data_IF_142646513570
#
_entry.id   IF_142646513570
#
_cell.length_a   1.000
_cell.length_b   1.000
_cell.length_c   1.000
_cell.angle_alpha   90.00
_cell.angle_beta   90.00
_cell.angle_gamma   90.00
#
_symmetry.space_group_name_H-M   'P 1'
#
loop_
_entity.id
_entity.type
_entity.pdbx_description
1 polymer ?
#
# COMPACT_ATOMS: atom_id res chain seq x y z
N UNK A 1 -5.38 16.06 1.64
CA UNK A 1 -5.68 15.11 0.43
C UNK A 1 -5.37 13.69 0.67
N UNK A 2 -6.26 12.86 -0.42
CA UNK A 2 -5.70 11.43 0.04
C UNK A 2 -4.95 11.13 -1.25
N UNK A 3 -3.65 11.26 -0.86
CA UNK A 3 -2.40 10.39 -2.33
C UNK A 3 -2.36 9.24 -2.40
N UNK A 4 -2.07 8.78 -3.71
CA UNK A 4 -1.97 7.11 -4.06
C UNK A 4 -3.04 6.74 -5.69
N UNK A 5 -3.23 5.61 -5.92
CA UNK A 5 -3.30 4.66 -5.26
C UNK A 5 -1.78 4.12 -5.12
N UNK A 6 -1.59 3.13 -4.05
CA UNK A 6 -0.45 1.91 -4.32
C UNK A 6 -0.93 0.85 -3.84
N UNK A 7 -1.00 0.18 -4.92
CA UNK A 7 -1.57 -0.75 -5.38
C UNK A 7 -0.51 -2.46 -5.64
N UNK A 8 -0.80 -3.59 -4.69
CA UNK A 8 0.00 -4.35 -4.88
C UNK A 8 -0.75 -5.59 -5.57
N UNK A 9 0.26 -5.87 -6.93
CA UNK A 9 -0.57 -6.96 -7.41
C UNK A 9 0.11 -8.10 -6.45
N UNK A 10 -1.02 -8.92 -5.78
CA UNK A 10 -0.84 -10.29 -5.21
C UNK A 10 -1.12 -11.43 -6.05
N UNK A 11 -0.06 -12.75 -6.50
CA UNK A 11 0.17 -13.71 -7.02
C UNK A 11 0.10 -14.32 -5.88
N UNK A 12 -0.94 -15.83 -6.64
CA UNK A 12 -1.44 -16.91 -5.62
C UNK A 12 -0.14 -18.46 -6.27
N UNK A 13 0.68 -18.56 -5.43
CA UNK A 13 1.38 -19.80 -5.45
C UNK A 13 0.93 -21.02 -5.26
N UNK A 14 1.70 -21.88 -4.67
CA UNK A 14 1.77 -22.99 -4.51
C UNK A 14 0.86 -22.97 -2.91
N UNK A 15 -0.16 -24.05 -2.99
CA UNK A 15 -1.55 -24.41 -1.86
C UNK A 15 -2.12 -22.25 -1.49
N UNK A 16 -2.39 -21.93 -2.15
CA UNK A 16 -3.11 -20.38 -2.44
C UNK A 16 -2.08 -19.74 -1.82
N UNK A 17 -1.08 -19.44 -1.59
CA UNK A 17 -0.34 -18.79 -0.60
C UNK A 17 -0.19 -17.12 -1.52
N UNK A 18 -0.72 -16.22 -0.93
CA UNK A 18 -0.38 -15.09 -1.72
C UNK A 18 1.01 -14.10 -1.32
N UNK A 19 1.85 -13.81 -2.55
CA UNK A 19 2.87 -13.21 -2.45
C UNK A 19 2.93 -11.88 -3.38
N UNK A 20 3.49 -11.39 -2.85
CA UNK A 20 3.41 -9.93 -3.16
C UNK A 20 4.69 -9.21 -3.44
N UNK A 21 5.46 -8.86 -4.74
CA UNK A 21 6.54 -8.20 -4.99
C UNK A 21 7.48 -7.40 -4.18
N UNK A 22 8.66 -7.76 -3.17
CA UNK A 22 8.80 -6.98 -2.83
C UNK A 22 9.67 -5.39 -2.81
N UNK A 23 9.63 -5.25 -3.97
CA UNK A 23 10.58 -4.35 -5.30
C UNK A 23 9.12 -2.99 -5.02
N UNK A 24 7.71 -3.67 -5.28
CA UNK A 24 6.38 -2.82 -5.49
C UNK A 24 6.02 -2.18 -3.54
N UNK A 25 6.83 -2.85 -2.93
CA UNK A 25 6.56 -2.67 -1.23
C UNK A 25 7.73 -1.93 -0.57
N UNK A 26 8.99 -1.76 -1.49
CA UNK A 26 9.97 -0.80 -1.20
C UNK A 26 9.67 0.35 -2.00
N UNK A 27 9.16 0.48 -3.21
CA UNK A 27 8.36 1.47 -4.46
C UNK A 27 7.34 2.43 -3.48
N UNK A 28 6.16 2.21 -2.57
CA UNK A 28 5.48 2.01 -1.89
C UNK A 28 5.89 2.54 -0.99
N UNK A 29 6.42 2.20 0.19
CA UNK A 29 7.17 2.75 0.86
C UNK A 29 7.91 4.33 1.45
N UNK A 30 8.88 3.92 -0.17
CA UNK A 30 9.38 5.65 -0.61
C UNK A 30 8.22 7.18 -0.83
N UNK A 31 7.05 6.54 -1.63
CA UNK A 31 5.85 7.42 -1.96
C UNK A 31 5.45 7.44 -0.64
N UNK A 32 4.92 6.90 0.17
CA UNK A 32 4.40 6.86 1.48
C UNK A 32 5.23 7.60 2.37
N UNK A 33 6.67 7.86 2.44
CA UNK A 33 7.53 8.73 3.38
C UNK A 33 7.79 10.08 2.12
N UNK A 34 7.66 9.89 1.19
CA UNK A 34 7.24 11.31 0.39
C UNK A 34 6.19 12.10 0.62
N UNK A 35 5.01 11.29 0.28
CA UNK A 35 3.79 12.19 0.83
C UNK A 35 3.51 12.71 2.73
N UNK A 36 4.17 12.12 3.54
CA UNK A 36 4.83 12.28 5.11
C UNK A 36 5.27 13.48 5.08
N UNK A 37 6.20 13.52 4.15
CA UNK A 37 7.29 14.63 4.25
C UNK A 37 6.74 16.00 3.98
N UNK A 38 5.75 16.06 3.26
CA UNK A 38 4.74 17.37 3.18
C UNK A 38 3.78 17.53 4.54
N UNK A 39 3.76 16.43 5.44
CA UNK A 39 2.35 16.53 6.84
C UNK A 39 1.76 15.08 6.58
N UNK A 40 0.88 15.11 7.50
CA UNK A 40 0.09 14.09 7.58
C UNK A 40 -0.59 14.08 6.04
N UNK A 41 -0.96 12.56 5.99
CA UNK A 41 -1.28 12.32 4.94
C UNK A 41 -2.26 11.20 4.93
N UNK A 42 -3.33 10.89 4.08
CA UNK A 42 -4.36 9.73 4.30
C UNK A 42 -3.75 8.94 2.48
N UNK A 43 -3.41 7.99 2.45
CA UNK A 43 -2.65 7.14 1.51
C UNK A 43 -3.48 6.07 1.38
N UNK A 44 -4.19 5.98 -0.28
CA UNK A 44 -4.71 4.78 -0.10
C UNK A 44 -4.15 3.62 -0.75
N UNK A 45 -3.85 2.49 -0.07
CA UNK A 45 -3.29 1.50 -0.44
C UNK A 45 -4.16 0.22 -0.59
N UNK A 46 -4.39 -0.50 -1.72
CA UNK A 46 -4.84 -1.93 -2.26
C UNK A 46 -3.63 -2.58 -2.38
N UNK A 47 -4.43 -4.20 -2.34
CA UNK A 47 -3.80 -5.77 -2.72
C UNK A 47 -4.96 -6.09 -3.23
N UNK A 48 -4.38 -6.43 -4.58
CA UNK A 48 -5.33 -7.06 -6.16
C UNK A 48 -5.07 -8.60 -6.41
N UNK A 49 -5.39 -9.36 -6.20
CA UNK A 49 -5.03 -10.63 -6.85
C UNK A 49 -6.26 -10.83 -8.75
N UNK A 50 -6.39 -12.21 -8.88
CA UNK A 50 -6.97 -12.53 -9.79
C UNK A 50 -8.59 -13.23 -9.10
N UNK A 51 -8.54 -12.68 -7.80
CA UNK A 51 -9.97 -13.04 -7.50
C UNK A 51 -10.75 -12.52 -6.82
N UNK A 52 -10.22 -11.34 -5.93
CA UNK A 52 -10.42 -10.32 -5.04
C UNK A 52 -9.42 -8.97 -5.04
N UNK A 53 -9.83 -8.34 -4.40
CA UNK A 53 -9.60 -7.24 -3.85
C UNK A 53 -9.36 -6.58 -2.48
N UNK A 54 -8.37 -6.08 -1.99
CA UNK A 54 -8.78 -5.36 -0.57
C UNK A 54 -8.32 -3.88 -0.75
N UNK A 55 -9.19 -2.74 -0.15
CA UNK A 55 -8.69 -1.75 -0.14
C UNK A 55 -9.05 -1.04 0.90
N UNK A 56 -7.57 0.11 1.63
CA UNK A 56 -7.97 0.79 2.90
C UNK A 56 -7.13 2.09 2.68
N UNK A 57 -7.29 3.15 3.57
CA UNK A 57 -6.66 4.19 4.15
C UNK A 57 -5.38 4.22 5.09
N UNK A 58 -4.12 4.26 4.57
CA UNK A 58 -3.47 4.10 5.86
C UNK A 58 -3.47 5.68 6.02
N UNK A 59 -3.30 5.93 7.20
CA UNK A 59 -3.10 7.31 7.91
C UNK A 59 -1.45 7.35 7.93
N UNK A 60 -0.61 7.96 7.31
CA UNK A 60 1.00 8.30 7.25
C UNK A 60 0.85 9.70 8.32
N UNK A 61 1.42 10.20 9.20
CA UNK A 61 2.22 11.18 10.37
C UNK A 61 2.58 10.68 11.37
N UNK A 62 3.15 11.97 12.40
CA UNK A 62 2.82 11.45 13.67
C UNK A 62 1.72 10.31 14.20
N UNK A 63 1.84 9.42 15.45
CA UNK A 63 0.92 9.24 16.05
C UNK A 63 -0.11 10.13 16.59
N UNK A 64 -1.69 9.45 16.42
CA UNK A 64 -1.79 10.09 17.33
C UNK A 64 -2.16 10.35 18.58
N UNK A 65 -1.96 11.36 18.77
CA UNK A 65 -1.94 11.38 20.44
C UNK A 65 -2.66 10.34 21.55
#
# INVERSE_FOLDING_TARGET
>A
GVVGPLVFHCTHRAYGVGMIDTSAVVDAAAAARDAAARGPARVLVATVSHCHGAVNLLAVGPPAP
#
